data_IF_568438736488
#
_entry.id   IF_568438736488
#
_cell.length_a   1.000
_cell.length_b   1.000
_cell.length_c   1.000
_cell.angle_alpha   90.00
_cell.angle_beta   90.00
_cell.angle_gamma   90.00
#
_symmetry.space_group_name_H-M   'P 1'
#
loop_
_entity.id
_entity.type
_entity.pdbx_description
1 polymer ?
#
# COMPACT_ATOMS: atom_id res chain seq x y z
N UNK A 1 -18.20 -15.01 24.65
CA UNK A 1 -17.54 -15.14 23.43
C UNK A 1 -16.13 -14.57 23.46
N UNK A 2 -14.99 -14.73 22.63
CA UNK A 2 -13.63 -14.36 22.08
C UNK A 2 -12.23 -15.26 23.10
N UNK A 3 -12.20 -16.19 22.36
CA UNK A 3 -10.70 -16.42 22.37
C UNK A 3 -10.14 -16.09 21.18
N UNK A 4 -9.58 -15.04 21.11
CA UNK A 4 -8.43 -14.42 20.09
C UNK A 4 -7.20 -16.14 20.27
N UNK A 5 -7.32 -16.93 19.04
CA UNK A 5 -6.12 -17.51 19.43
C UNK A 5 -4.81 -16.83 18.78
N UNK A 6 -3.63 -16.97 20.01
CA UNK A 6 -2.16 -16.19 19.90
C UNK A 6 -1.75 -17.06 18.76
N UNK A 7 -1.53 -16.83 17.79
CA UNK A 7 -0.94 -17.34 16.96
C UNK A 7 0.66 -17.53 16.99
N UNK A 8 1.90 -18.10 17.41
CA UNK A 8 2.98 -18.10 16.95
C UNK A 8 3.56 -17.92 16.00
N UNK A 9 3.46 -16.95 15.31
CA UNK A 9 4.32 -16.93 14.18
C UNK A 9 3.53 -16.08 12.80
N UNK A 10 1.55 -15.76 13.07
CA UNK A 10 1.02 -14.96 12.43
C UNK A 10 0.67 -13.72 12.49
N UNK A 11 0.53 -12.92 11.49
CA UNK A 11 -0.61 -11.86 11.55
C UNK A 11 -1.42 -11.64 12.46
N UNK A 12 -1.71 -10.90 13.32
CA UNK A 12 -3.29 -10.65 14.10
C UNK A 12 -3.63 -9.87 13.01
N UNK A 13 -5.62 -10.03 13.66
CA UNK A 13 -6.70 -9.43 12.71
C UNK A 13 -6.64 -7.83 12.48
N UNK A 14 -6.18 -7.08 13.61
CA UNK A 14 -5.82 -5.77 13.25
C UNK A 14 -4.66 -5.43 12.34
N UNK A 15 -3.69 -5.97 12.34
CA UNK A 15 -2.38 -5.86 10.91
C UNK A 15 -2.87 -6.88 9.85
N UNK A 16 -4.08 -7.22 9.83
CA UNK A 16 -4.35 -7.71 8.82
C UNK A 16 -5.28 -7.03 7.59
N UNK A 17 -6.13 -6.11 8.70
CA UNK A 17 -6.67 -5.16 8.41
C UNK A 17 -6.26 -3.81 7.80
N UNK A 18 -4.77 -3.36 8.50
CA UNK A 18 -4.10 -2.20 8.34
C UNK A 18 -3.46 -2.84 6.68
N UNK A 19 -3.29 -4.23 6.85
CA UNK A 19 -2.21 -4.52 5.70
C UNK A 19 -3.47 -4.54 3.89
N UNK A 20 -4.42 -4.96 4.23
CA UNK A 20 -5.79 -4.99 3.19
C UNK A 20 -5.97 -3.71 2.99
N UNK A 21 -6.29 -2.49 3.94
CA UNK A 21 -6.33 -0.79 3.58
C UNK A 21 -5.34 -0.64 2.93
N UNK A 22 -4.03 -0.90 2.80
CA UNK A 22 -3.12 -0.95 2.04
C UNK A 22 -2.83 -0.96 0.90
N UNK A 23 -3.46 -2.62 0.64
CA UNK A 23 -3.25 -2.89 -0.73
C UNK A 23 -4.52 -2.35 -1.44
N UNK A 24 -6.02 -1.94 -0.67
CA UNK A 24 -7.10 -0.91 -1.47
C UNK A 24 -6.52 -0.13 -2.03
N UNK A 25 -5.32 0.98 -0.83
CA UNK A 25 -4.40 2.01 -1.32
C UNK A 25 -3.96 2.01 -2.77
N UNK A 26 -3.05 0.56 -2.60
CA UNK A 26 -2.33 0.67 -3.99
C UNK A 26 -3.20 0.26 -5.28
N UNK A 27 -4.44 -0.34 -5.12
CA UNK A 27 -5.18 -0.79 -6.48
C UNK A 27 -6.02 0.76 -6.30
N UNK A 28 -6.20 1.74 -5.71
CA UNK A 28 -6.58 3.25 -5.69
C UNK A 28 -5.69 3.79 -6.69
N UNK A 29 -4.53 3.25 -6.73
CA UNK A 29 -3.14 4.11 -7.46
C UNK A 29 -3.21 3.43 -8.58
N UNK A 30 -3.41 2.12 -8.49
CA UNK A 30 -2.69 1.65 -9.80
C UNK A 30 -3.82 0.86 -11.04
N UNK A 31 -5.32 1.37 -10.44
CA UNK A 31 -6.06 0.71 -10.90
C UNK A 31 -6.66 -0.62 -11.81
N UNK A 32 -5.33 -1.32 -11.25
CA UNK A 32 -5.65 -3.00 -11.50
C UNK A 32 -5.09 -3.70 -10.74
N UNK A 33 -5.86 -4.80 -10.00
CA UNK A 33 -4.95 -5.82 -9.23
C UNK A 33 -3.82 -6.78 -9.84
N UNK A 34 -3.86 -6.93 -11.05
CA UNK A 34 -2.81 -7.49 -11.65
C UNK A 34 -1.68 -6.57 -11.77
N UNK A 35 -1.62 -5.09 -11.74
CA UNK A 35 -0.33 -4.21 -11.50
C UNK A 35 -0.21 -4.46 -9.57
N UNK A 36 -1.49 -4.12 -8.72
CA UNK A 36 -0.69 -4.40 -7.43
C UNK A 36 -0.22 -6.36 -7.14
N UNK A 37 0.00 -6.91 -7.60
CA UNK A 37 0.22 -7.61 -7.45
C UNK A 37 1.89 -8.09 -8.18
N UNK A 38 2.02 -7.51 -9.21
CA UNK A 38 3.70 -7.42 -9.63
C UNK A 38 4.15 -6.50 -8.63
N UNK A 39 3.09 -5.37 -8.12
CA UNK A 39 4.16 -4.58 -7.59
C UNK A 39 4.56 -5.76 -5.79
N UNK A 40 3.64 -6.08 -5.48
CA UNK A 40 4.02 -7.13 -4.03
C UNK A 40 4.84 -8.22 -4.50
N UNK A 41 5.05 -8.42 -5.78
CA UNK A 41 5.46 -9.78 -5.71
C UNK A 41 4.90 -10.66 -5.97
N UNK A 42 3.78 -10.52 -5.77
CA UNK A 42 3.00 -12.22 -5.21
C UNK A 42 1.72 -12.50 -6.38
N UNK A 43 1.22 -14.61 -6.48
CA UNK A 43 0.75 -14.11 -7.57
C UNK A 43 -0.75 -13.32 -7.00
N UNK A 44 -1.66 -13.68 -7.91
CA UNK A 44 -2.72 -12.54 -8.38
C UNK A 44 -3.61 -12.88 -7.30
N UNK A 45 -3.88 -14.73 -7.38
CA UNK A 45 -4.98 -15.41 -7.01
C UNK A 45 -4.92 -14.95 -4.86
N UNK A 46 -3.43 -15.17 -4.79
CA UNK A 46 -2.73 -15.00 -3.07
C UNK A 46 -3.17 -13.80 -2.26
N UNK A 47 -3.20 -12.90 -3.16
CA UNK A 47 -3.43 -10.30 -3.26
C UNK A 47 -4.84 -11.02 -2.92
N UNK A 48 -5.19 -11.64 -3.82
CA UNK A 48 -6.95 -11.62 -3.77
C UNK A 48 -7.67 -12.01 -2.39
N UNK A 49 -6.68 -13.78 -2.37
CA UNK A 49 -7.64 -14.15 -1.38
C UNK A 49 -7.34 -13.54 0.08
N UNK A 50 -5.97 -13.12 0.34
CA UNK A 50 -6.12 -12.30 1.39
C UNK A 50 -6.49 -10.94 1.44
N UNK A 51 -7.23 -9.85 0.37
CA UNK A 51 -7.82 -8.83 0.30
C UNK A 51 -8.94 -9.30 0.57
N UNK A 52 -9.31 -10.60 0.19
CA UNK A 52 -11.30 -11.04 0.50
C UNK A 52 -11.25 -11.39 1.86
N UNK A 53 -9.71 -12.13 2.72
CA UNK A 53 -9.80 -12.58 4.02
C UNK A 53 -9.76 -13.97 4.01
N UNK A 54 -10.50 -14.69 2.59
CA UNK A 54 -10.16 -16.23 2.89
C UNK A 54 -8.73 -16.96 3.03
N UNK A 55 -7.72 -15.66 3.36
CA UNK A 55 -6.44 -16.46 3.68
C UNK A 55 -5.39 -15.69 4.95
N UNK A 56 -5.50 -15.70 5.88
CA UNK A 56 -4.78 -14.82 6.92
C UNK A 56 -3.93 -14.47 6.38
N UNK A 57 -2.73 -14.84 5.15
CA UNK A 57 -1.69 -13.95 4.30
C UNK A 57 -0.30 -14.56 5.77
N UNK A 58 0.95 -14.16 5.13
CA UNK A 58 1.97 -14.44 5.56
C UNK A 58 3.07 -13.25 5.99
N UNK A 59 4.09 -13.26 6.53
CA UNK A 59 4.90 -12.11 7.11
C UNK A 59 5.93 -11.61 5.83
N UNK A 60 6.10 -12.76 5.15
CA UNK A 60 6.96 -12.45 3.38
C UNK A 60 5.50 -11.24 2.87
N UNK A 61 4.68 -11.53 2.77
CA UNK A 61 3.56 -10.73 2.57
C UNK A 61 3.21 -9.85 2.82
N UNK A 62 3.23 -9.39 4.00
CA UNK A 62 3.44 -7.96 4.74
C UNK A 62 4.28 -7.14 4.68
N UNK A 63 5.75 -7.88 4.56
CA UNK A 63 7.04 -6.89 4.03
C UNK A 63 6.97 -6.67 2.83
N UNK A 64 6.23 -7.05 1.66
CA UNK A 64 6.18 -7.02 0.48
C UNK A 64 5.53 -6.28 0.38
N UNK A 65 3.86 -5.87 1.22
CA UNK A 65 3.05 -4.88 1.00
C UNK A 65 3.81 -3.84 1.32
N UNK A 66 4.44 -3.68 2.64
CA UNK A 66 5.19 -2.68 3.54
C UNK A 66 6.22 -1.98 2.28
N UNK A 67 6.97 -2.97 1.97
CA UNK A 67 7.94 -2.50 0.42
C UNK A 67 6.86 -1.76 -0.78
N UNK A 68 6.58 -1.91 -1.32
CA UNK A 68 5.60 -1.71 -2.02
C UNK A 68 4.57 0.17 -1.46
N UNK A 69 4.44 -0.03 -0.92
CA UNK A 69 3.89 1.26 -0.14
C UNK A 69 4.98 2.49 0.03
N UNK A 70 6.25 1.74 0.34
CA UNK A 70 7.41 2.76 0.82
C UNK A 70 7.36 3.20 2.14
N UNK A 71 6.72 2.17 3.09
CA UNK A 71 6.56 1.79 4.77
C UNK A 71 7.37 1.03 5.23
N UNK A 72 8.20 0.89 6.38
CA UNK A 72 8.70 -0.11 7.31
C UNK A 72 7.66 -0.76 7.66
N UNK A 73 7.96 -2.20 7.70
CA UNK A 73 7.14 -3.12 8.14
C UNK A 73 6.28 -3.14 9.14
N UNK A 74 6.60 -2.81 10.15
CA UNK A 74 6.37 -1.64 11.94
C UNK A 74 5.12 -0.65 11.43
N UNK A 75 5.75 0.47 10.83
CA UNK A 75 5.04 1.39 10.23
C UNK A 75 3.02 0.35 9.35
N UNK A 76 3.53 -0.37 8.50
CA UNK A 76 2.55 -0.86 7.35
C UNK A 76 1.71 -1.90 8.96
N UNK A 77 2.23 -2.39 9.37
CA UNK A 77 1.43 -3.32 10.70
C UNK A 77 0.46 -2.55 10.87
N UNK A 78 1.17 -1.53 11.55
CA UNK A 78 0.24 -0.06 12.75
C UNK A 78 -0.62 0.67 11.36
N UNK A 79 -0.61 0.30 10.71
CA UNK A 79 -1.80 0.79 10.12
C UNK A 79 -1.58 2.64 9.45
N UNK A 80 0.08 2.98 9.10
CA UNK A 80 0.16 4.20 9.39
C UNK A 80 -0.08 4.26 7.65
N UNK A 81 -0.74 5.68 7.58
CA UNK A 81 -0.86 5.62 5.91
C UNK A 81 0.63 5.94 5.24
N UNK A 82 0.80 5.53 4.23
CA UNK A 82 1.51 5.99 3.00
C UNK A 82 1.89 6.82 3.44
N UNK A 83 3.33 7.25 2.87
CA UNK A 83 3.61 8.74 2.75
C UNK A 83 3.32 9.36 1.25
N UNK A 84 2.05 9.90 1.61
CA UNK A 84 1.46 10.77 0.39
C UNK A 84 2.59 11.18 -0.85
N UNK A 85 2.67 10.71 -2.13
CA UNK A 85 3.43 11.22 -2.65
C UNK A 85 3.30 12.75 -2.43
N UNK A 86 3.68 13.76 -2.03
CA UNK A 86 3.67 15.16 -2.09
C UNK A 86 3.52 15.50 -3.52
N UNK A 87 2.17 16.03 -3.82
CA UNK A 87 2.37 16.23 -5.98
C UNK A 87 3.40 17.22 -5.22
N UNK A 88 4.35 16.75 -6.40
CA UNK A 88 5.62 17.25 -6.86
C UNK A 88 5.25 18.63 -7.39
N UNK A 89 5.53 20.30 -6.40
CA UNK A 89 4.88 20.77 -7.11
C UNK A 89 5.53 21.51 -7.98
N UNK A 90 4.90 21.15 -9.26
CA UNK A 90 5.57 21.72 -10.41
C UNK A 90 5.62 22.99 -10.15
N UNK A 91 6.58 23.59 -9.57
CA UNK A 91 6.90 25.49 -9.96
C UNK A 91 6.83 25.71 -11.26
N UNK A 92 5.89 25.55 -12.10
CA UNK A 92 5.27 26.42 -13.42
C UNK A 92 5.97 27.56 -13.27
N UNK A 93 7.16 27.54 -13.21
CA UNK A 93 7.93 29.03 -13.28
C UNK A 93 6.81 29.83 -14.60
N UNK A 94 6.21 30.72 -14.46
CA UNK A 94 5.29 31.09 -15.26
C UNK A 94 6.00 31.59 -16.77
N UNK A 95 6.13 31.22 -18.02
CA UNK A 95 6.20 32.11 -18.69
C UNK A 95 5.74 33.45 -19.09
N UNK A 96 6.60 34.40 -18.81
CA UNK A 96 6.28 35.96 -18.79
C UNK A 96 7.03 36.04 -20.50
N UNK A 97 6.38 35.98 -20.95
CA UNK A 97 6.54 36.50 -22.51
C UNK A 97 6.33 37.68 -22.90
N UNK A 98 7.57 38.37 -23.13
CA UNK A 98 8.05 39.05 -24.31
C UNK A 98 7.31 40.34 -24.45
N UNK A 99 7.59 41.69 -24.62
CA UNK A 99 7.24 42.98 -25.45
C UNK A 99 7.32 44.26 -24.65
N UNK A 100 8.36 45.50 -24.89
CA UNK A 100 8.44 45.68 -25.73
C UNK A 100 9.24 46.75 -25.83
N UNK A 101 9.94 47.19 -27.01
CA UNK A 101 10.90 48.79 -27.05
C UNK A 101 10.00 49.69 -27.39
N UNK A 102 10.41 50.74 -27.10
CA UNK A 102 10.05 52.34 -26.99
C UNK A 102 10.44 53.10 -25.87
#
# INVERSE_FOLDING_TARGET
MMAAPLYPGGLVEIQRANLRALLRHLHRELGSWILVAHKVGFHRSVVLAFCDGSEPGNMALARSIARAVGLSLDDALAGKAPPRKAPALVLVSSPRRKGGAS
#
